data_IF_361506284636
#
_entry.id   IF_361506284636
#
_cell.length_a   1.000
_cell.length_b   1.000
_cell.length_c   1.000
_cell.angle_alpha   90.00
_cell.angle_beta   90.00
_cell.angle_gamma   90.00
#
_symmetry.space_group_name_H-M   'P 1'
#
loop_
_entity.id
_entity.type
_entity.pdbx_description
1 polymer ?
#
# COMPACT_ATOMS: atom_id res chain seq x y z
N UNK A 1 -13.37 -6.73 5.44
CA UNK A 1 -12.66 -6.72 4.31
C UNK A 1 -11.79 -7.31 3.65
N UNK A 2 -10.57 -7.73 4.25
CA UNK A 2 -9.49 -8.28 3.19
C UNK A 2 -9.18 -9.53 4.32
N UNK A 3 -8.95 -10.60 4.21
CA UNK A 3 -8.50 -12.05 5.30
C UNK A 3 -7.50 -12.23 3.98
N UNK A 4 -6.48 -13.05 5.02
CA UNK A 4 -5.46 -13.98 4.80
C UNK A 4 -5.69 -15.05 5.49
N UNK A 5 -5.68 -16.23 4.94
CA UNK A 5 -6.16 -17.77 5.91
C UNK A 5 -4.65 -18.66 5.54
N UNK A 6 -3.65 -18.86 6.26
CA UNK A 6 -2.98 -19.69 6.16
C UNK A 6 -2.38 -19.73 4.92
N UNK A 7 -2.12 -18.64 4.20
CA UNK A 7 -1.63 -18.15 2.81
C UNK A 7 -0.12 -17.98 3.33
N UNK A 8 0.55 -19.41 2.19
CA UNK A 8 1.65 -19.52 2.08
C UNK A 8 2.31 -19.20 0.46
N UNK A 9 3.32 -18.92 0.03
CA UNK A 9 4.21 -18.44 -1.08
C UNK A 9 5.50 -19.18 -1.25
N UNK A 10 5.90 -19.05 -2.53
CA UNK A 10 7.02 -19.36 -3.02
C UNK A 10 7.27 -18.80 -3.97
N UNK A 11 9.00 -18.50 -3.95
CA UNK A 11 9.63 -18.16 -4.94
C UNK A 11 10.49 -19.46 -5.65
N UNK A 12 9.99 -20.00 -6.27
CA UNK A 12 10.38 -21.46 -6.80
C UNK A 12 10.63 -22.38 -5.46
N UNK A 13 11.80 -23.06 -4.95
CA UNK A 13 12.05 -23.43 -4.16
C UNK A 13 12.21 -22.96 -2.83
N UNK A 14 12.03 -21.99 -2.88
CA UNK A 14 11.81 -20.45 -1.70
C UNK A 14 10.81 -20.50 -0.99
N UNK A 15 10.62 -20.83 0.22
CA UNK A 15 9.27 -20.37 0.77
C UNK A 15 9.30 -18.86 1.28
N UNK A 16 8.65 -18.32 1.25
CA UNK A 16 8.47 -16.93 1.79
C UNK A 16 7.95 -16.22 2.42
N UNK A 17 6.55 -17.13 1.97
CA UNK A 17 5.85 -16.49 3.43
C UNK A 17 5.03 -18.08 4.01
N UNK A 18 4.64 -18.26 5.28
CA UNK A 18 4.69 -19.36 5.90
C UNK A 18 3.48 -19.12 6.81
N UNK A 19 2.07 -19.87 5.84
CA UNK A 19 0.91 -19.64 6.99
C UNK A 19 0.18 -18.51 7.51
N UNK A 20 0.58 -17.65 6.54
CA UNK A 20 0.13 -15.96 7.35
C UNK A 20 -1.42 -15.65 7.40
N UNK A 21 -1.41 -15.65 8.30
CA UNK A 21 -2.54 -14.88 8.94
C UNK A 21 -3.05 -13.68 8.97
N UNK A 22 -3.65 -12.73 8.26
CA UNK A 22 -3.98 -10.99 8.28
C UNK A 22 -5.09 -10.72 7.54
N UNK A 23 -6.10 -9.93 8.67
CA UNK A 23 -7.19 -9.08 8.83
C UNK A 23 -7.11 -7.94 8.35
N UNK A 24 -7.91 -7.52 7.77
CA UNK A 24 -8.36 -6.00 7.44
C UNK A 24 -10.06 -5.70 7.33
N UNK A 25 -10.21 -4.54 7.88
CA UNK A 25 -11.35 -4.48 8.27
C UNK A 25 -12.05 -3.12 7.56
N UNK A 26 -12.78 -2.74 6.96
CA UNK A 26 -13.29 -1.71 6.14
C UNK A 26 -12.76 0.09 7.30
N UNK A 27 -12.24 0.55 6.26
CA UNK A 27 -12.46 1.69 6.60
C UNK A 27 -10.58 1.65 7.97
N UNK A 28 -10.10 0.73 7.94
CA UNK A 28 -8.64 0.66 8.60
C UNK A 28 -7.82 0.94 8.40
N UNK A 29 -6.88 1.78 8.75
CA UNK A 29 -5.64 1.49 8.10
C UNK A 29 -4.37 0.60 9.13
N UNK A 30 -4.26 -0.28 8.33
CA UNK A 30 -3.73 -1.54 8.79
C UNK A 30 -1.77 -1.49 8.40
N UNK A 31 -1.45 -1.80 9.68
CA UNK A 31 0.77 -1.75 8.99
C UNK A 31 1.01 -3.39 9.16
N UNK A 32 1.88 -3.28 8.33
CA UNK A 32 2.97 -4.61 8.45
C UNK A 32 3.92 -4.25 8.35
N UNK A 33 4.60 -3.93 9.49
CA UNK A 33 6.24 -3.64 9.96
C UNK A 33 7.46 -5.38 9.76
N UNK A 34 8.40 -5.04 10.01
CA UNK A 34 9.34 -5.84 9.76
C UNK A 34 11.02 -5.41 8.91
N UNK A 35 12.13 -6.60 9.07
CA UNK A 35 13.02 -5.87 8.49
C UNK A 35 13.18 -6.16 7.04
N UNK A 36 14.17 -5.97 6.53
CA UNK A 36 14.36 -5.69 4.85
C UNK A 36 14.35 -7.56 4.46
N UNK A 37 13.58 -8.06 3.38
CA UNK A 37 13.95 -9.47 3.26
C UNK A 37 12.47 -10.13 4.31
N UNK A 38 11.93 -9.85 5.18
CA UNK A 38 10.75 -10.26 5.93
C UNK A 38 10.24 -10.88 5.29
N UNK A 39 9.44 -10.87 3.31
CA UNK A 39 8.69 -10.66 2.95
C UNK A 39 7.27 -9.95 2.62
N UNK A 40 7.32 -9.01 3.56
CA UNK A 40 6.71 -7.80 3.24
C UNK A 40 5.93 -7.35 2.12
N UNK A 41 7.00 -7.15 1.24
CA UNK A 41 6.46 -6.84 -0.49
C UNK A 41 5.45 -8.07 -0.97
N UNK A 42 6.28 -8.88 -0.73
CA UNK A 42 5.87 -10.57 -1.23
C UNK A 42 4.24 -10.87 -0.79
N UNK A 43 4.11 -10.45 0.47
CA UNK A 43 2.81 -10.51 0.84
C UNK A 43 1.77 -9.80 0.40
N UNK A 44 2.13 -8.47 -0.01
CA UNK A 44 1.18 -7.53 -0.98
C UNK A 44 1.22 -7.92 -2.26
N UNK A 45 2.40 -8.26 -2.82
CA UNK A 45 2.28 -9.43 -4.42
C UNK A 45 1.68 -10.45 -4.79
N UNK A 46 1.81 -11.06 -3.16
CA UNK A 46 0.58 -12.47 -3.55
C UNK A 46 -0.68 -12.11 -3.52
N UNK A 47 -1.17 -11.14 -2.62
CA UNK A 47 -2.63 -10.44 -2.81
C UNK A 47 -2.65 -10.16 -4.21
N UNK A 48 -1.77 -9.63 -4.86
CA UNK A 48 -1.93 -9.36 -6.33
C UNK A 48 -1.90 -10.40 -7.18
N UNK A 49 -1.46 -11.64 -6.28
CA UNK A 49 -1.68 -12.68 -7.53
C UNK A 49 -0.04 -12.99 -8.59
N UNK A 50 0.79 -12.28 -8.36
CA UNK A 50 1.80 -12.66 -8.70
C UNK A 50 3.42 -12.04 -7.67
N UNK A 51 3.94 -13.43 -6.81
CA UNK A 51 3.58 -14.98 -6.96
C UNK A 51 2.39 -15.24 -6.34
N UNK A 52 1.60 -16.04 -7.43
CA UNK A 52 0.63 -16.59 -6.63
C UNK A 52 0.88 -17.46 -4.99
N UNK A 53 -0.34 -17.38 -4.32
CA UNK A 53 -0.62 -18.39 -2.83
C UNK A 53 -0.62 -19.94 -3.16
N UNK A 54 0.65 -20.41 -2.92
CA UNK A 54 0.42 -21.90 -3.02
C UNK A 54 -0.28 -22.13 -2.24
N UNK A 55 -0.90 -22.29 -1.16
CA UNK A 55 -1.89 -22.50 -0.29
C UNK A 55 -2.41 -21.65 0.90
N UNK A 56 -3.73 -21.67 1.13
CA UNK A 56 -4.45 -20.78 2.06
C UNK A 56 -5.31 -20.42 1.04
N UNK A 57 -5.87 -19.52 1.35
CA UNK A 57 -6.93 -18.73 1.25
C UNK A 57 -6.78 -17.10 1.63
N UNK A 58 -7.12 -15.92 0.23
CA UNK A 58 -7.13 -14.81 0.46
C UNK A 58 -7.93 -14.22 -0.28
N UNK A 59 -9.14 -13.63 0.93
CA UNK A 59 -10.35 -12.90 0.62
C UNK A 59 -10.57 -11.55 0.19
N UNK A 60 -11.39 -11.23 -0.90
CA UNK A 60 -11.57 -9.72 -0.68
C UNK A 60 -13.33 -9.30 -1.11
N UNK A 61 -13.42 -8.34 0.13
CA UNK A 61 -15.31 -8.86 0.57
C UNK A 61 -15.86 -10.22 0.18
N UNK A 62 -15.43 -11.19 0.90
CA UNK A 62 -16.08 -12.26 0.80
C UNK A 62 -15.44 -13.22 -0.68
N UNK A 63 -14.89 -12.37 -1.38
CA UNK A 63 -14.61 -13.45 -2.66
C UNK A 63 -13.25 -13.68 -3.03
N UNK A 64 -12.86 -14.99 -3.43
CA UNK A 64 -11.86 -15.65 -3.40
C UNK A 64 -10.80 -14.77 -4.43
N UNK A 65 -9.24 -14.56 -3.97
CA UNK A 65 -8.51 -13.92 -4.74
C UNK A 65 -7.60 -14.90 -5.44
N UNK A 66 -7.29 -16.16 -4.71
CA UNK A 66 -6.25 -16.98 -5.19
C UNK A 66 -6.85 -17.69 -6.35
N UNK A 67 -5.73 -17.97 -7.44
CA UNK A 67 -6.12 -18.74 -8.45
C UNK A 67 -6.61 -16.73 -10.26
N UNK A 68 -6.57 -15.93 -9.20
CA UNK A 68 -7.50 -15.14 -10.27
C UNK A 68 -5.96 -14.42 -10.72
N UNK A 69 -6.49 -13.74 -11.84
CA UNK A 69 -5.30 -12.97 -13.02
C UNK A 69 -5.17 -11.76 -11.99
N UNK A 70 -3.64 -11.32 -11.90
CA UNK A 70 -3.35 -9.61 -11.66
C UNK A 70 -4.70 -8.36 -12.17
N UNK A 71 -5.13 -8.39 -13.31
CA UNK A 71 -5.50 -7.84 -13.69
C UNK A 71 -7.29 -7.61 -13.26
N UNK A 72 -7.79 -8.87 -12.92
CA UNK A 72 -9.24 -8.94 -12.65
C UNK A 72 -9.02 -9.02 -10.84
N UNK A 73 -7.89 -9.22 -10.53
CA UNK A 73 -7.88 -8.80 -8.85
C UNK A 73 -8.20 -7.09 -8.81
N UNK A 74 -7.17 -6.28 -9.68
CA UNK A 74 -7.34 -5.34 -9.74
C UNK A 74 -8.28 -4.07 -10.16
N UNK A 75 -9.80 -5.11 -10.84
CA UNK A 75 -10.99 -4.51 -11.26
C UNK A 75 -11.79 -4.46 -9.77
N UNK A 76 -11.38 -5.20 -8.70
CA UNK A 76 -12.22 -5.22 -7.62
C UNK A 76 -12.15 -3.54 -6.64
N UNK A 77 -11.65 -2.83 -7.28
CA UNK A 77 -11.84 -1.61 -6.72
C UNK A 77 -9.97 -1.67 -5.24
N UNK A 78 -9.07 -2.75 -6.17
CA UNK A 78 -7.71 -2.60 -5.02
C UNK A 78 -7.02 -2.24 -5.87
N UNK A 79 -5.89 -1.19 -5.69
CA UNK A 79 -5.11 -0.73 -6.47
C UNK A 79 -3.66 -0.65 -5.20
N UNK A 80 -2.33 -0.24 -6.05
CA UNK A 80 -1.16 -1.07 -5.60
C UNK A 80 -0.19 0.37 -5.97
N UNK A 81 0.60 0.71 -4.56
CA UNK A 81 1.63 1.57 -4.56
C UNK A 81 2.74 0.99 -4.76
N UNK A 82 3.53 0.11 -5.69
CA UNK A 82 4.86 -0.63 -5.11
C UNK A 82 6.11 0.24 -4.51
N UNK A 83 6.82 -0.43 -4.28
CA UNK A 83 8.22 0.25 -3.60
C UNK A 83 9.14 0.74 -4.85
N UNK A 84 9.94 1.89 -5.01
CA UNK A 84 10.29 2.15 -5.89
C UNK A 84 9.46 3.40 -6.72
N UNK A 85 8.21 3.84 -6.29
CA UNK A 85 7.30 4.58 -7.02
C UNK A 85 6.98 4.10 -8.24
N UNK A 86 7.58 3.55 -8.73
CA UNK A 86 7.08 2.44 -10.44
C UNK A 86 5.77 3.87 -11.18
N UNK A 87 6.29 5.22 -11.12
CA UNK A 87 5.11 6.28 -11.70
C UNK A 87 6.38 6.07 -13.71
N UNK A 88 5.13 6.24 -14.93
CA UNK A 88 6.04 6.71 -16.35
C UNK A 88 7.01 8.12 -16.07
N UNK A 89 7.70 8.11 -16.31
CA UNK A 89 9.02 8.92 -16.23
C UNK A 89 8.89 9.64 -17.23
N UNK A 90 8.68 9.22 -18.45
CA UNK A 90 8.80 9.82 -19.69
C UNK A 90 7.20 10.47 -19.98
N UNK A 91 6.41 10.15 -19.49
CA UNK A 91 4.72 10.99 -19.39
C UNK A 91 4.92 12.28 -18.20
N UNK A 92 3.83 13.11 -18.26
CA UNK A 92 3.60 14.01 -17.84
C UNK A 92 2.54 13.54 -16.59
N UNK A 93 2.21 14.40 -15.53
CA UNK A 93 1.59 14.36 -14.46
C UNK A 93 0.05 13.96 -15.16
N UNK A 94 -0.37 14.50 -16.18
CA UNK A 94 -1.52 14.76 -16.34
C UNK A 94 -1.35 12.87 -17.38
N UNK A 95 -0.73 12.76 -17.85
CA UNK A 95 -1.16 11.24 -18.62
C UNK A 95 -0.97 10.22 -17.44
N UNK A 96 0.06 10.15 -16.55
CA UNK A 96 0.37 9.62 -15.74
C UNK A 96 -1.11 9.36 -14.59
N UNK A 97 -1.81 10.17 -14.41
CA UNK A 97 -3.06 10.44 -13.27
C UNK A 97 -4.30 9.48 -14.73
N UNK A 98 -3.93 10.06 -15.70
CA UNK A 98 -4.84 9.32 -16.90
C UNK A 98 -4.30 8.06 -16.81
N UNK A 99 -3.48 7.16 -17.21
CA UNK A 99 -3.49 6.01 -17.06
C UNK A 99 -3.94 5.04 -15.35
N UNK A 100 -3.89 6.13 -14.45
CA UNK A 100 -4.62 5.48 -12.92
C UNK A 100 -6.20 5.51 -13.31
N UNK A 101 -6.55 5.52 -13.83
CA UNK A 101 -8.13 6.32 -14.30
C UNK A 101 -8.31 5.54 -15.68
N UNK A 102 -7.79 4.11 -15.91
CA UNK A 102 -8.49 3.66 -17.06
C UNK A 102 -9.73 2.74 -17.10
N UNK A 103 -9.42 2.12 -15.79
CA UNK A 103 -11.04 1.84 -15.94
C UNK A 103 -11.89 2.29 -15.20
N UNK A 104 -11.57 3.63 -14.81
CA UNK A 104 -12.73 4.54 -14.49
C UNK A 104 -13.30 5.41 -15.36
N UNK A 105 -14.99 5.55 -14.95
CA UNK A 105 -15.54 5.99 -16.45
C UNK A 105 -15.56 7.41 -16.84
N UNK A 106 -15.89 8.11 -17.88
CA UNK A 106 -15.70 9.26 -18.36
C UNK A 106 -16.34 10.81 -17.11
N UNK A 107 -17.03 9.76 -16.71
CA UNK A 107 -17.80 11.52 -15.74
C UNK A 107 -17.10 11.03 -14.30
N UNK A 108 -16.97 9.60 -14.09
CA UNK A 108 -16.21 9.99 -13.00
C UNK A 108 -14.80 10.25 -12.85
N UNK A 109 -14.05 10.08 -14.15
CA UNK A 109 -12.92 10.62 -13.83
C UNK A 109 -12.48 12.03 -13.36
N UNK A 110 -12.88 12.84 -14.16
CA UNK A 110 -12.53 14.24 -14.03
C UNK A 110 -13.41 14.64 -12.49
N UNK A 111 -14.46 14.23 -11.66
CA UNK A 111 -14.68 13.94 -10.29
C UNK A 111 -13.37 13.77 -9.69
N UNK A 112 -12.71 12.41 -9.90
CA UNK A 112 -11.61 11.79 -9.08
C UNK A 112 -10.47 12.43 -9.31
N UNK A 113 -10.29 13.29 -10.62
CA UNK A 113 -9.37 13.92 -10.83
C UNK A 113 -9.10 15.04 -9.90
N UNK A 114 -10.09 15.94 -9.69
CA UNK A 114 -10.42 16.97 -9.21
C UNK A 114 -10.18 17.24 -7.93
N UNK A 115 -10.73 15.71 -7.12
CA UNK A 115 -10.69 15.14 -5.90
C UNK A 115 -8.74 15.10 -5.39
N UNK A 116 -8.09 14.30 -6.82
CA UNK A 116 -6.90 14.05 -6.25
C UNK A 116 -6.28 15.14 -6.55
N UNK A 117 -6.30 15.80 -7.63
CA UNK A 117 -5.69 17.55 -7.45
C UNK A 117 -5.80 18.50 -6.57
N UNK A 118 -6.65 17.90 -5.90
CA UNK A 118 -7.37 18.57 -4.26
C UNK A 118 -6.27 18.02 -3.55
N UNK A 119 -6.01 16.90 -3.47
CA UNK A 119 -5.66 15.99 -2.20
C UNK A 119 -3.78 16.63 -2.56
N UNK A 120 -3.57 16.43 -3.85
CA UNK A 120 -1.74 16.87 -3.95
C UNK A 120 -1.10 18.29 -5.32
N UNK A 121 -1.98 19.25 -4.29
CA UNK A 121 -1.63 20.56 -4.94
C UNK A 121 -0.81 21.20 -5.99
N UNK A 122 0.71 20.33 -5.81
CA UNK A 122 1.75 20.37 -6.39
C UNK A 122 1.66 19.55 -7.50
N UNK A 123 0.66 18.42 -7.23
CA UNK A 123 1.25 17.71 -9.28
C UNK A 123 -0.11 18.75 -9.95
N UNK A 124 -0.68 19.38 -9.27
CA UNK A 124 -1.54 20.37 -10.14
C UNK A 124 -0.85 21.45 -10.59
N UNK A 125 0.18 22.34 -9.90
CA UNK A 125 0.93 23.21 -10.27
C UNK A 125 1.81 22.58 -11.69
N UNK A 126 1.76 21.91 -11.73
CA UNK A 126 3.31 20.62 -12.60
C UNK A 126 2.47 19.69 -13.60
N UNK A 127 1.53 19.50 -13.71
CA UNK A 127 0.18 19.04 -14.26
C UNK A 127 0.76 18.67 -15.58
N UNK A 128 1.02 19.45 -16.19
CA UNK A 128 2.29 18.96 -17.80
C UNK A 128 3.58 18.83 -17.65
N UNK A 129 4.60 18.99 -16.50
CA UNK A 129 5.45 18.25 -16.30
C UNK A 129 5.63 16.96 -16.46
N UNK A 130 7.00 16.40 -17.01
CA UNK A 130 7.45 15.15 -16.80
C UNK A 130 7.82 14.91 -15.97
N UNK A 131 7.25 13.35 -15.27
CA UNK A 131 7.28 12.64 -13.84
C UNK A 131 8.87 12.21 -13.73
N UNK A 132 9.17 11.85 -14.23
CA UNK A 132 10.80 11.83 -13.92
C UNK A 132 11.66 13.06 -14.00
N UNK A 133 11.23 14.52 -14.55
CA UNK A 133 12.28 15.83 -13.77
C UNK A 133 11.50 16.18 -12.07
N UNK A 134 10.18 15.53 -11.80
CA UNK A 134 10.20 15.85 -10.49
C UNK A 134 11.14 15.18 -9.31
N UNK A 135 10.90 16.09 -8.52
CA UNK A 135 11.65 15.46 -7.07
C UNK A 135 10.84 13.97 -6.50
N UNK A 136 12.09 13.21 -5.71
CA UNK A 136 11.54 11.95 -5.09
C UNK A 136 10.50 12.21 -4.30
N UNK A 137 10.08 13.19 -3.69
CA UNK A 137 8.91 13.32 -3.02
C UNK A 137 7.69 13.14 -3.51
N UNK A 138 7.68 14.21 -4.64
CA UNK A 138 6.62 14.86 -5.90
C UNK A 138 6.33 13.35 -6.46
N UNK A 139 7.42 12.53 -7.09
CA UNK A 139 6.89 11.26 -7.76
C UNK A 139 6.28 10.40 -6.84
N UNK A 140 6.88 10.21 -5.55
CA UNK A 140 6.01 9.28 -4.74
C UNK A 140 4.65 9.67 -4.33
N UNK A 141 4.57 11.13 -4.07
CA UNK A 141 2.82 11.71 -4.23
C UNK A 141 2.25 11.42 -5.64
N UNK A 142 2.94 11.72 -6.72
CA UNK A 142 2.23 11.17 -8.37
C UNK A 142 2.14 9.20 -8.12
N UNK A 143 2.84 8.54 -7.53
CA UNK A 143 2.67 7.47 -7.75
C UNK A 143 1.17 7.16 -6.70
N UNK A 144 0.98 7.49 -5.48
CA UNK A 144 -0.13 7.61 -4.59
C UNK A 144 -1.64 8.40 -5.52
N UNK A 145 -1.12 9.19 -5.88
CA UNK A 145 -2.35 9.94 -6.48
C UNK A 145 -2.97 9.21 -8.05
N UNK A 146 -1.90 8.56 -8.74
CA UNK A 146 -2.05 8.02 -10.02
C UNK A 146 -2.87 6.47 -9.65
N UNK A 147 -2.48 5.56 -8.28
CA UNK A 147 -3.39 4.74 -7.56
C UNK A 147 -5.09 5.23 -7.36
N UNK A 148 -4.94 6.54 -7.08
CA UNK A 148 -6.08 7.34 -6.45
C UNK A 148 -6.86 7.44 -7.69
N UNK A 149 -6.66 7.31 -8.82
CA UNK A 149 -7.58 7.58 -9.83
C UNK A 149 -8.54 6.37 -10.27
N UNK A 150 -8.20 5.47 -9.39
CA UNK A 150 -8.79 4.19 -9.63
C UNK A 150 -10.16 4.04 -8.89
N UNK A 151 -10.33 4.81 -7.96
CA UNK A 151 -10.97 5.11 -6.74
C UNK A 151 -11.14 3.71 -6.12
N UNK A 152 -9.84 3.09 -5.35
CA UNK A 152 -9.75 2.06 -4.60
C UNK A 152 -10.46 2.31 -2.93
N UNK A 153 -11.16 0.90 -3.08
CA UNK A 153 -11.81 0.84 -1.65
C UNK A 153 -10.33 0.34 -0.93
N UNK A 154 -9.04 -0.60 -1.53
CA UNK A 154 -8.56 -0.52 -0.75
C UNK A 154 -6.69 -0.44 -1.24
N UNK A 155 -6.65 0.24 -0.62
CA UNK A 155 -5.16 0.92 -1.05
C UNK A 155 -3.67 0.46 -0.47
N UNK A 156 -2.84 -0.73 -1.01
CA UNK A 156 -1.78 -1.24 -0.91
C UNK A 156 -0.57 -0.40 -1.12
N UNK A 157 0.14 0.03 -0.01
CA UNK A 157 1.19 1.03 0.06
C UNK A 157 2.73 0.59 0.18
N UNK A 158 3.43 -0.12 -0.28
CA UNK A 158 4.35 -0.57 -0.52
C UNK A 158 5.84 0.28 0.03
N UNK A 159 6.28 0.29 1.70
CA UNK A 159 6.85 1.16 1.58
C UNK A 159 6.99 2.70 1.30
N UNK A 160 5.85 3.31 1.40
CA UNK A 160 5.87 5.20 0.90
C UNK A 160 6.75 5.73 1.25
N UNK A 161 7.22 5.56 2.43
CA UNK A 161 8.26 6.76 2.88
C UNK A 161 10.28 6.90 2.71
N UNK A 162 10.07 4.95 1.97
CA UNK A 162 11.74 5.53 1.79
C UNK A 162 12.42 6.26 0.55
N UNK A 163 13.56 6.53 1.34
CA UNK A 163 14.34 7.12 0.72
C UNK A 163 13.97 8.79 0.53
N UNK A 164 13.05 9.29 1.12
CA UNK A 164 12.21 10.80 0.99
C UNK A 164 12.43 11.72 2.41
N UNK A 165 12.59 12.52 2.23
CA UNK A 165 12.92 13.97 3.36
C UNK A 165 12.03 13.73 4.33
N UNK A 166 12.19 13.85 5.79
CA UNK A 166 11.15 13.96 6.72
C UNK A 166 9.99 14.93 6.66
N UNK A 167 10.11 15.77 6.06
CA UNK A 167 8.58 16.78 5.44
C UNK A 167 7.74 15.94 4.40
N UNK A 168 8.54 15.05 3.68
CA UNK A 168 7.55 14.63 2.64
C UNK A 168 6.99 13.38 3.18
N UNK A 169 7.88 12.81 4.32
CA UNK A 169 6.95 11.55 4.89
C UNK A 169 6.24 11.79 5.73
N UNK A 170 6.34 13.06 6.47
CA UNK A 170 5.13 13.57 7.00
C UNK A 170 3.58 13.72 6.25
N UNK A 171 3.98 14.48 5.23
CA UNK A 171 2.70 14.76 4.32
C UNK A 171 2.51 13.16 3.60
N UNK A 172 3.05 12.68 3.52
CA UNK A 172 2.31 11.22 3.13
C UNK A 172 1.36 10.66 3.55
N UNK A 173 1.90 10.75 5.02
CA UNK A 173 1.15 9.94 6.27
C UNK A 173 -0.32 10.44 6.63
N UNK A 174 0.13 12.04 6.33
CA UNK A 174 -1.20 13.35 6.87
C UNK A 174 -2.48 12.34 5.76
N UNK A 175 -1.89 12.46 4.32
CA UNK A 175 -2.76 12.08 3.14
C UNK A 175 -3.23 10.64 3.28
N UNK A 176 -2.62 9.84 3.77
CA UNK A 176 -3.02 8.16 4.22
C UNK A 176 -4.12 8.64 5.31
N UNK A 177 -4.09 9.57 6.50
CA UNK A 177 -5.12 9.51 7.48
C UNK A 177 -6.45 10.03 6.59
N UNK A 178 -5.67 10.95 6.31
CA UNK A 178 -7.12 11.79 5.35
C UNK A 178 -7.97 10.61 4.30
N UNK A 179 -7.66 9.99 3.42
CA UNK A 179 -7.97 8.84 2.96
C UNK A 179 -8.94 8.08 3.90
N UNK A 180 -8.27 7.58 4.89
CA UNK A 180 -9.40 6.93 6.05
C UNK A 180 -10.52 7.55 6.21
N UNK A 181 -10.54 8.66 6.67
CA UNK A 181 -11.60 9.68 7.04
C UNK A 181 -12.60 9.80 5.40
N UNK A 182 -11.53 9.57 4.58
CA UNK A 182 -12.46 9.37 3.26
C UNK A 182 -13.40 8.30 3.25
N UNK A 183 -13.17 7.09 3.54
CA UNK A 183 -13.54 5.61 3.66
C UNK A 183 -12.44 5.14 2.79
N UNK A 184 -11.39 5.21 2.34
CA UNK A 184 -10.51 4.44 1.69
C UNK A 184 -10.11 3.11 3.11
N UNK A 185 -9.88 1.99 2.83
CA UNK A 185 -8.91 1.06 3.77
C UNK A 185 -7.78 1.35 3.22
N UNK A 186 -6.85 1.09 3.92
CA UNK A 186 -5.33 1.24 3.62
C UNK A 186 -4.27 -0.06 4.43
N UNK A 187 -3.26 -0.94 3.40
CA UNK A 187 -2.73 -2.10 3.84
C UNK A 187 -1.16 -1.24 3.53
N UNK A 188 -0.76 -0.94 4.91
CA UNK A 188 0.84 -0.08 4.47
C UNK A 188 2.08 -0.80 5.14
N UNK A 189 2.54 -0.81 4.10
CA UNK A 189 3.68 -1.81 4.34
C UNK A 189 4.58 -0.71 4.96
N UNK A 190 5.80 -1.17 5.85
CA UNK A 190 7.01 -0.11 6.06
C UNK A 190 7.91 -0.36 6.71
N UNK A 191 9.17 -0.17 6.91
CA UNK A 191 10.21 -0.30 7.35
C UNK A 191 10.22 0.32 8.72
N UNK A 192 9.85 1.99 8.63
CA UNK A 192 9.76 2.71 9.45
C UNK A 192 8.59 2.80 10.59
N UNK A 193 8.60 1.73 11.69
CA UNK A 193 7.55 1.26 12.53
C UNK A 193 6.87 2.14 13.03
N UNK A 194 7.87 3.39 13.49
CA UNK A 194 7.58 4.18 14.67
C UNK A 194 6.37 4.87 14.20
N UNK A 195 6.82 5.47 12.79
CA UNK A 195 5.29 6.57 12.31
C UNK A 195 4.32 5.48 11.73
N UNK A 196 4.43 4.24 11.16
CA UNK A 196 3.22 3.61 10.94
C UNK A 196 2.67 2.99 12.01
N UNK A 197 2.96 2.78 12.84
CA UNK A 197 2.31 1.95 14.35
C UNK A 197 1.29 3.41 14.98
N UNK A 198 2.40 4.71 14.42
CA UNK A 198 1.12 5.82 15.42
C UNK A 198 0.13 6.54 14.52
N UNK A 199 -0.15 5.67 13.11
CA UNK A 199 -1.37 6.23 12.52
C UNK A 199 -2.12 4.56 12.79
N UNK A 200 -1.42 3.63 12.56
CA UNK A 200 -2.30 2.28 12.28
C UNK A 200 -3.31 2.14 13.42
N UNK A 201 -4.89 1.68 13.21
CA UNK A 201 -5.69 1.45 13.80
C UNK A 201 -4.92 -0.32 14.47
N UNK A 202 -4.29 -1.27 13.68
CA UNK A 202 -3.67 -2.46 13.80
C UNK A 202 -2.55 -2.65 12.63
N UNK A 203 -1.68 -3.03 13.30
CA UNK A 203 -0.76 -3.81 13.34
C UNK A 203 -0.25 -5.00 13.66
N UNK A 204 0.22 -5.59 12.27
CA UNK A 204 1.68 -7.28 12.26
C UNK A 204 2.81 -6.63 12.01
N UNK A 205 3.91 -7.95 12.74
CA UNK A 205 5.60 -7.54 13.20
C UNK A 205 5.10 -9.30 11.92
N UNK A 206 6.38 -8.74 10.77
CA UNK A 206 6.58 -9.82 9.54
C UNK A 206 8.11 -10.40 10.10
N UNK A 207 8.56 -11.72 10.61
CA UNK A 207 9.93 -11.93 10.64
C UNK A 207 10.16 -13.25 9.67
N UNK A 208 10.89 -13.62 8.97
CA UNK A 208 11.01 -14.27 8.13
C UNK A 208 9.98 -15.34 7.77
N UNK A 209 8.98 -14.67 7.08
CA UNK A 209 8.13 -14.75 6.38
C UNK A 209 6.69 -15.64 7.59
N UNK A 210 6.49 -15.16 8.59
CA UNK A 210 6.35 -15.84 9.82
C UNK A 210 5.49 -14.44 10.18
N UNK A 211 4.01 -13.96 10.46
CA UNK A 211 3.50 -13.22 11.36
C UNK A 211 3.85 -13.56 12.86
N UNK A 212 4.69 -12.64 13.73
CA UNK A 212 5.48 -12.89 15.01
C UNK A 212 4.57 -12.13 16.43
N UNK A 213 3.67 -11.29 15.78
CA UNK A 213 3.26 -10.48 17.04
C UNK A 213 1.71 -9.76 15.86
N UNK A 214 0.97 -9.46 16.39
CA UNK A 214 -0.12 -8.56 16.09
C UNK A 214 -0.73 -7.93 17.45
N UNK A 215 -1.29 -6.50 16.97
CA UNK A 215 -2.06 -5.80 17.56
C UNK A 215 -2.70 -4.65 17.62
N UNK A 216 -2.81 -4.04 18.00
CA UNK A 216 -3.17 -2.18 17.66
C UNK A 216 -1.93 -1.77 17.19
N UNK A 217 -2.08 -0.38 16.72
CA UNK A 217 -0.96 0.29 16.72
C UNK A 217 -0.43 0.61 17.96
N UNK A 218 -1.01 1.04 18.86
CA UNK A 218 -0.77 1.42 20.30
C UNK A 218 0.07 0.77 21.06
N UNK A 219 -0.87 -1.06 21.04
CA UNK A 219 0.20 -1.50 21.99
C UNK A 219 1.31 -2.43 20.95
N UNK A 220 1.48 -2.20 20.22
CA UNK A 220 2.69 -2.68 18.86
C UNK A 220 3.53 -1.64 19.67
N UNK A 221 3.24 -0.43 19.31
CA UNK A 221 4.00 1.08 19.42
C UNK A 221 4.97 1.02 20.61
N UNK A 222 4.32 0.27 21.93
CA UNK A 222 4.49 0.61 23.28
C UNK A 222 4.89 -0.98 24.07
N UNK A 223 4.95 -1.82 23.34
CA UNK A 223 5.63 -2.98 23.12
C UNK A 223 7.21 -3.36 23.75
N UNK A 224 7.47 -4.15 24.49
CA UNK A 224 9.12 -3.94 24.66
C UNK A 224 9.84 -3.94 23.48
N UNK A 225 9.09 -5.69 23.03
CA UNK A 225 10.13 -6.22 22.19
C UNK A 225 10.38 -5.34 20.71
N UNK A 226 9.13 -4.96 20.66
CA UNK A 226 8.66 -4.12 18.83
C UNK A 226 9.66 -2.98 19.22
N UNK A 227 10.01 -2.14 20.14
CA UNK A 227 10.67 -1.04 20.75
C UNK A 227 12.18 -1.33 20.41
N UNK A 228 12.72 -2.43 21.10
CA UNK A 228 13.74 -2.96 21.00
C UNK A 228 14.44 -3.11 19.53
N UNK A 229 13.35 -4.36 18.91
CA UNK A 229 13.91 -4.40 17.44
C UNK A 229 13.65 -3.13 16.06
N UNK A 230 12.52 -2.90 16.26
CA UNK A 230 12.03 -2.09 15.21
C UNK A 230 11.78 -0.30 15.53
N UNK A 231 11.90 0.33 16.58
CA UNK A 231 12.04 1.99 17.12
C UNK A 231 13.01 2.12 17.72
N UNK A 232 14.16 1.75 17.47
CA UNK A 232 15.13 2.28 18.39
C UNK A 232 15.56 2.33 19.32
N UNK A 233 15.77 1.60 20.54
CA UNK A 233 15.79 1.72 22.36
C UNK A 233 16.67 2.85 22.49
#
# INVERSE_FOLDING_TARGET
MLSFENVSTFYGKIQALHDINVQVEQGEIVTLIGANGAGKSTLLMTLCGSPQAASGSIRFQGEELVGQQTCDIMRKAIAVVPEGRRIFARLTVEENLSMGGFFTGKTDFQEQLDKVLGLFPRLKERYQQRGGTMSGGEQQMLAIARALMSKPKLLLLDEPSLGLAPIIIQQIFEIIEQLREDGVTVFLVEQNANQALKLADRGYVLENGHIVMQGSGHDLLTDPKVRDAYLGG
#
